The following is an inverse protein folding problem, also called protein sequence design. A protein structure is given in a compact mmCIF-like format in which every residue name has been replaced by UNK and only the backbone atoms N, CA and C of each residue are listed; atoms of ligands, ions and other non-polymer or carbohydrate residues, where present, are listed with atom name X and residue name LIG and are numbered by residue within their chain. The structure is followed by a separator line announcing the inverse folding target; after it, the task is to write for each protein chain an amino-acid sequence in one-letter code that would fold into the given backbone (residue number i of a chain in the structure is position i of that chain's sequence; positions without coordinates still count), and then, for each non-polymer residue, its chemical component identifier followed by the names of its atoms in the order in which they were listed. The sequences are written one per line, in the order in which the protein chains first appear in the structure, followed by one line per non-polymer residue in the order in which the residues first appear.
data_IF_364272083719
#
_entry.id   IF_364272083719
#
_cell.length_a   1.000
_cell.length_b   1.000
_cell.length_c   1.000
_cell.angle_alpha   90.00
_cell.angle_beta   90.00
_cell.angle_gamma   90.00
#
_symmetry.space_group_name_H-M   'P 1'
#
loop_
_entity.id
_entity.type
_entity.pdbx_description
1 polymer ?
#
# COMPACT_ATOMS: atom_id res chain seq x y z
N UNK A 1 -20.41 -17.28 -1.50
CA UNK A 1 -21.29 -15.75 -1.51
C UNK A 1 -20.58 -14.95 -1.33
N UNK A 2 -20.72 -13.15 -1.75
CA UNK A 2 -19.76 -12.32 -1.94
C UNK A 2 -20.81 -11.03 -0.72
N UNK A 3 -20.11 -10.66 -0.35
CA UNK A 3 -20.69 -9.48 0.98
C UNK A 3 -19.87 -8.10 1.08
N UNK A 4 -21.00 -7.28 0.35
CA UNK A 4 -20.09 -5.74 0.07
C UNK A 4 -20.32 -5.21 2.38
N UNK A 5 -19.30 -4.63 2.07
CA UNK A 5 -19.27 -4.06 3.42
C UNK A 5 -18.05 -4.45 4.48
N UNK A 6 -18.22 -4.19 5.52
CA UNK A 6 -16.64 -4.08 6.89
C UNK A 6 -17.11 -5.05 7.64
N UNK A 7 -16.97 -5.86 8.52
CA UNK A 7 -16.82 -6.57 9.75
C UNK A 7 -15.89 -6.16 10.87
N UNK A 8 -17.16 -5.34 11.76
CA UNK A 8 -16.35 -5.09 12.71
C UNK A 8 -17.10 -6.01 14.49
N UNK A 9 -15.59 -6.38 14.64
CA UNK A 9 -16.12 -7.61 15.82
C UNK A 9 -15.84 -6.50 17.19
N UNK A 10 -16.62 -7.05 18.09
CA UNK A 10 -16.75 -5.97 19.34
C UNK A 10 -16.39 -6.77 20.92
N UNK A 11 -16.57 -8.13 20.36
CA UNK A 11 -16.66 -9.19 21.74
C UNK A 11 -15.25 -10.12 21.24
N UNK A 12 -14.76 -10.26 22.24
CA UNK A 12 -13.35 -11.18 22.66
C UNK A 12 -14.08 -12.56 22.69
N UNK A 13 -13.41 -13.91 22.28
CA UNK A 13 -13.15 -14.95 22.85
C UNK A 13 -12.19 -15.41 23.69
N UNK A 14 -12.01 -16.46 24.41
CA UNK A 14 -11.32 -16.77 25.43
C UNK A 14 -10.30 -17.63 24.69
N UNK A 15 -9.29 -17.95 25.77
CA UNK A 15 -8.30 -18.69 25.18
C UNK A 15 -8.11 -20.09 25.04
N UNK A 16 -9.83 -20.64 25.54
CA UNK A 16 -9.86 -22.11 25.69
C UNK A 16 -11.42 -22.12 24.11
N UNK A 17 -12.02 -21.17 23.92
CA UNK A 17 -12.34 -21.12 22.69
C UNK A 17 -12.62 -19.41 22.28
N UNK A 18 -12.15 -19.23 21.13
CA UNK A 18 -12.22 -18.36 19.96
C UNK A 18 -13.51 -18.29 19.36
N UNK A 19 -13.26 -17.21 18.82
CA UNK A 19 -14.04 -16.61 17.96
C UNK A 19 -14.19 -16.95 16.63
N UNK A 20 -14.65 -17.59 15.77
CA UNK A 20 -14.53 -17.87 15.07
C UNK A 20 -14.96 -17.18 13.44
N UNK A 21 -14.54 -16.30 12.69
CA UNK A 21 -15.00 -16.17 11.35
C UNK A 21 -14.21 -16.52 10.70
N UNK A 22 -15.44 -17.64 9.78
CA UNK A 22 -14.81 -18.17 8.48
C UNK A 22 -16.05 -19.12 7.32
N UNK A 23 -15.42 -19.99 6.29
CA UNK A 23 -16.71 -20.07 5.45
C UNK A 23 -17.05 -21.51 6.39
N UNK A 24 -18.23 -21.92 5.62
CA UNK A 24 -19.11 -23.10 6.54
C UNK A 24 -19.28 -23.91 5.04
N UNK A 25 -19.37 -25.26 5.01
CA UNK A 25 -19.91 -26.10 4.08
C UNK A 25 -18.67 -26.36 3.19
N UNK A 26 -18.87 -26.58 1.71
CA UNK A 26 -17.73 -26.84 1.19
C UNK A 26 -17.85 -25.78 -0.58
N UNK A 27 -16.90 -25.59 -1.28
CA UNK A 27 -16.81 -24.82 -2.46
C UNK A 27 -16.28 -23.68 -1.95
N UNK A 28 -16.33 -22.90 -3.01
CA UNK A 28 -15.27 -21.36 -3.45
C UNK A 28 -15.57 -20.50 -1.77
N UNK A 29 -14.30 -20.01 -1.60
CA UNK A 29 -14.55 -18.96 0.06
C UNK A 29 -15.37 -18.00 -0.38
N UNK A 30 -16.47 -17.20 0.58
CA UNK A 30 -16.79 -16.71 0.91
C UNK A 30 -15.89 -15.31 0.87
N UNK A 31 -16.44 -14.39 -0.11
CA UNK A 31 -15.80 -12.75 -0.13
C UNK A 31 -16.47 -11.87 0.55
N UNK A 32 -15.56 -10.94 1.29
CA UNK A 32 -16.02 -10.04 1.70
C UNK A 32 -15.06 -8.76 1.02
N UNK A 33 -15.91 -7.59 0.24
CA UNK A 33 -15.39 -6.86 -0.54
C UNK A 33 -15.73 -5.64 -0.47
N UNK A 34 -15.08 -4.24 -0.28
CA UNK A 34 -15.22 -3.18 0.19
C UNK A 34 -15.46 -2.63 -1.74
N UNK A 35 -15.42 -3.34 -2.39
CA UNK A 35 -15.51 -3.00 -4.18
C UNK A 35 -16.95 -3.10 -4.51
N UNK A 36 -17.49 -1.73 -5.24
CA UNK A 36 -18.51 -1.84 -6.00
C UNK A 36 -18.51 -1.31 -7.27
N UNK A 37 -18.97 -1.57 -7.90
CA UNK A 37 -19.89 -1.43 -9.55
C UNK A 37 -20.36 0.25 -9.52
N UNK A 38 -19.29 0.96 -10.32
CA UNK A 38 -19.76 2.60 -10.40
C UNK A 38 -20.65 2.70 -11.67
N UNK A 39 -21.82 3.45 -11.88
CA UNK A 39 -22.61 3.30 -12.62
C UNK A 39 -23.28 4.61 -12.73
N UNK A 40 -24.10 4.87 -13.67
CA UNK A 40 -24.69 6.49 -13.95
C UNK A 40 -23.41 7.50 -14.46
N UNK A 41 -22.88 7.16 -15.56
CA UNK A 41 -21.92 7.56 -16.17
C UNK A 41 -22.32 8.65 -16.62
N UNK A 42 -22.00 9.73 -16.91
CA UNK A 42 -22.55 11.41 -17.72
C UNK A 42 -21.19 11.73 -18.56
N UNK A 43 -21.38 12.09 -19.85
CA UNK A 43 -20.28 12.76 -19.98
C UNK A 43 -19.62 14.13 -19.66
N UNK A 44 -18.62 14.50 -19.39
CA UNK A 44 -18.41 15.66 -18.49
C UNK A 44 -17.12 16.61 -19.84
N UNK A 45 -16.57 16.08 -20.57
CA UNK A 45 -16.07 16.68 -21.51
C UNK A 45 -15.55 15.64 -22.42
N UNK A 46 -15.35 15.44 -24.10
CA UNK A 46 -14.34 14.41 -24.66
C UNK A 46 -15.15 13.17 -24.26
N UNK A 47 -13.51 12.50 -23.90
CA UNK A 47 -13.89 11.39 -23.18
C UNK A 47 -13.60 11.00 -21.70
N UNK A 48 -13.56 11.96 -21.40
CA UNK A 48 -13.94 12.57 -19.84
C UNK A 48 -15.65 12.12 -19.42
N UNK A 49 -15.55 11.25 -18.19
CA UNK A 49 -16.73 10.83 -17.65
C UNK A 49 -17.27 11.35 -16.25
N UNK A 50 -17.85 11.33 -15.86
CA UNK A 50 -18.52 11.66 -14.66
C UNK A 50 -19.63 10.71 -14.14
N UNK A 51 -19.18 10.29 -13.05
CA UNK A 51 -20.76 9.45 -12.47
C UNK A 51 -20.63 9.79 -10.63
N UNK A 52 -21.59 9.80 -9.87
CA UNK A 52 -21.71 10.27 -8.54
C UNK A 52 -21.53 9.27 -7.69
N UNK A 53 -20.69 9.37 -6.43
CA UNK A 53 -20.31 8.41 -5.28
C UNK A 53 -19.88 9.07 -4.47
N UNK A 54 -20.77 8.52 -3.46
CA UNK A 54 -21.14 9.31 -2.06
C UNK A 54 -20.26 8.79 -0.89
N UNK A 55 -19.64 7.43 -1.24
CA UNK A 55 -18.33 6.87 -0.72
C UNK A 55 -16.88 7.27 -1.05
N UNK A 56 -16.17 7.88 -0.07
CA UNK A 56 -14.73 8.00 -0.90
C UNK A 56 -13.93 7.18 -1.49
N UNK A 57 -13.83 6.79 -2.84
CA UNK A 57 -13.11 6.34 -3.98
C UNK A 57 -11.05 6.52 -3.33
N UNK A 58 -10.79 5.07 -3.44
CA UNK A 58 -9.38 5.40 -3.13
C UNK A 58 -8.44 4.38 -4.48
N UNK A 59 -8.96 3.24 -5.17
CA UNK A 59 -9.19 2.90 -6.47
C UNK A 59 -9.76 2.36 -7.49
N UNK A 60 -9.85 2.42 -8.43
CA UNK A 60 -10.54 2.89 -9.66
C UNK A 60 -9.93 1.29 -10.71
N UNK A 61 -11.21 0.24 -10.77
CA UNK A 61 -10.53 -1.29 -11.35
C UNK A 61 -11.52 -1.10 -12.45
N UNK A 62 -10.89 -1.80 -13.98
CA UNK A 62 -12.01 -1.83 -14.98
C UNK A 62 -11.42 -3.22 -14.90
N UNK A 63 -11.97 -4.46 -15.45
CA UNK A 63 -11.46 -5.19 -15.99
C UNK A 63 -10.37 -6.61 -15.34
N UNK A 64 -10.32 -5.60 -14.43
CA UNK A 64 -9.55 -6.60 -13.01
C UNK A 64 -8.53 -5.56 -13.30
N UNK A 65 -8.02 -4.96 -13.60
CA UNK A 65 -7.00 -3.86 -13.75
C UNK A 65 -6.97 -2.35 -13.26
N UNK A 66 -5.97 -2.29 -12.14
CA UNK A 66 -6.22 -1.28 -11.24
C UNK A 66 -5.90 0.13 -12.47
N UNK A 67 -6.60 1.14 -12.27
CA UNK A 67 -6.45 2.48 -13.22
C UNK A 67 -5.67 3.08 -12.01
N UNK A 68 -4.97 4.09 -13.14
CA UNK A 68 -4.19 5.18 -12.31
C UNK A 68 -4.86 6.71 -12.00
N UNK A 69 -4.39 7.24 -11.37
CA UNK A 69 -4.87 8.34 -10.33
C UNK A 69 -4.56 9.81 -11.43
N UNK A 70 -4.93 10.31 -11.91
CA UNK A 70 -4.74 11.62 -12.94
C UNK A 70 -3.48 12.14 -12.22
N UNK A 71 -1.92 12.03 -13.42
CA UNK A 71 -1.18 12.80 -13.05
C UNK A 71 -0.43 13.50 -13.92
N UNK A 72 0.91 14.28 -13.63
CA UNK A 72 1.77 14.76 -14.37
C UNK A 72 3.28 14.65 -14.07
N UNK A 73 4.09 14.24 -14.99
CA UNK A 73 4.00 13.37 -15.95
C UNK A 73 3.57 12.29 -16.24
N UNK A 74 2.37 12.19 -17.24
CA UNK A 74 1.29 10.74 -17.23
C UNK A 74 2.49 9.70 -17.35
N UNK A 75 3.80 9.44 -17.12
CA UNK A 75 4.93 8.25 -17.02
C UNK A 75 6.38 9.13 -16.20
N UNK A 76 7.00 8.06 -15.63
CA UNK A 76 8.18 8.28 -14.74
C UNK A 76 7.98 9.20 -14.23
N UNK A 77 9.28 10.19 -13.77
CA UNK A 77 9.25 11.39 -12.80
C UNK A 77 10.19 12.57 -13.63
N UNK A 78 9.67 13.72 -13.01
CA UNK A 78 10.58 15.09 -13.10
C UNK A 78 11.69 14.86 -12.12
N UNK A 79 12.68 15.56 -12.00
CA UNK A 79 13.80 15.63 -11.26
C UNK A 79 13.73 17.50 -10.81
N UNK A 80 14.14 17.06 -9.49
CA UNK A 80 14.29 18.66 -8.74
C UNK A 80 15.50 18.81 -9.28
N UNK A 81 15.50 20.58 -9.74
CA UNK A 81 16.69 21.24 -9.62
C UNK A 81 17.02 21.59 -8.70
N UNK A 82 16.68 22.50 -7.92
CA UNK A 82 17.37 22.78 -6.60
C UNK A 82 15.71 22.61 -5.10
N UNK A 83 16.19 22.05 -4.16
CA UNK A 83 15.71 21.78 -3.05
C UNK A 83 15.19 23.10 -2.19
N UNK A 84 14.40 23.47 -1.85
CA UNK A 84 13.62 24.69 -0.57
C UNK A 84 13.52 24.16 0.81
N UNK A 85 14.79 23.21 1.69
CA UNK A 85 14.54 23.10 2.48
C UNK A 85 13.54 21.96 3.05
N UNK A 86 12.66 21.66 3.73
CA UNK A 86 11.64 21.06 4.08
C UNK A 86 10.20 21.46 3.02
N UNK A 87 10.67 22.67 2.64
CA UNK A 87 8.59 23.66 2.70
C UNK A 87 8.66 22.86 0.96
N UNK A 88 9.55 22.62 -0.21
CA UNK A 88 9.04 22.89 -1.76
C UNK A 88 10.00 22.74 -2.54
N UNK A 89 10.24 23.26 -3.50
CA UNK A 89 11.70 22.86 -4.82
C UNK A 89 11.12 23.45 -5.62
N UNK A 90 12.10 23.82 -6.20
CA UNK A 90 12.62 24.93 -7.48
C UNK A 90 12.58 23.57 -9.32
N UNK A 91 12.20 23.40 -9.65
CA UNK A 91 12.30 22.81 -11.21
C UNK A 91 12.16 23.88 -12.74
N UNK A 92 12.81 24.01 -13.70
CA UNK A 92 12.80 25.02 -14.73
C UNK A 92 11.64 24.25 -15.64
N UNK A 93 11.86 22.89 -15.50
CA UNK A 93 10.75 22.12 -16.65
C UNK A 93 9.55 22.33 -16.26
N UNK A 94 8.90 23.22 -15.26
CA UNK A 94 7.43 23.28 -14.69
C UNK A 94 7.42 24.77 -15.54
N UNK A 95 6.38 24.43 -17.02
CA UNK A 95 6.33 25.85 -17.45
C UNK A 95 5.05 26.38 -17.33
N UNK A 96 3.76 25.45 -16.61
CA UNK A 96 2.43 25.67 -16.74
C UNK A 96 2.53 27.14 -15.95
N UNK A 97 1.33 27.68 -16.14
CA UNK A 97 0.70 29.00 -15.57
C UNK A 97 0.47 28.69 -13.99
N UNK A 98 0.68 30.12 -12.93
CA UNK A 98 0.93 30.03 -11.41
C UNK A 98 -0.41 29.30 -11.20
N UNK A 99 -0.26 28.79 -10.18
CA UNK A 99 -1.50 27.98 -9.68
C UNK A 99 -1.68 26.57 -10.15
N UNK A 100 -0.89 26.40 -11.27
CA UNK A 100 -1.95 25.14 -12.41
C UNK A 100 -1.92 23.52 -11.47
N UNK A 101 -0.55 23.58 -10.56
CA UNK A 101 -0.64 22.29 -9.49
C UNK A 101 -1.11 22.40 -8.01
N UNK A 102 -1.96 23.81 -7.99
CA UNK A 102 -2.15 23.65 -6.26
C UNK A 102 -3.48 23.21 -6.30
N UNK A 103 -3.13 22.79 -4.78
CA UNK A 103 -4.10 21.62 -4.44
C UNK A 103 -3.97 19.72 -5.14
N UNK A 104 -3.07 19.74 -6.00
CA UNK A 104 -2.70 18.52 -6.42
C UNK A 104 -1.64 17.63 -5.48
N UNK A 105 -1.78 16.39 -5.36
CA UNK A 105 -0.59 15.84 -4.27
C UNK A 105 0.65 15.49 -5.15
N UNK A 106 2.15 16.18 -4.97
CA UNK A 106 3.23 15.78 -5.55
C UNK A 106 3.40 14.66 -4.34
N UNK A 107 3.85 13.63 -5.29
CA UNK A 107 4.57 12.54 -4.33
C UNK A 107 5.97 12.49 -5.16
N UNK A 108 7.08 13.27 -4.09
CA UNK A 108 8.52 13.01 -4.01
C UNK A 108 9.18 12.55 -3.44
N UNK A 109 10.53 11.51 -3.97
CA UNK A 109 11.19 10.61 -2.96
C UNK A 109 12.50 11.94 -2.75
N UNK A 110 12.33 11.83 -1.03
CA UNK A 110 13.45 12.61 -0.52
C UNK A 110 14.34 11.85 0.18
N UNK A 111 14.24 10.62 0.14
CA UNK A 111 15.75 9.76 0.70
C UNK A 111 15.34 8.54 -0.70
N UNK A 112 16.69 7.54 -0.45
CA UNK A 112 16.31 6.23 -1.41
C UNK A 112 15.31 5.49 -0.80
N UNK A 113 15.14 5.31 0.12
CA UNK A 113 13.82 4.63 0.89
C UNK A 113 12.74 5.17 1.33
N UNK A 114 12.03 6.31 0.72
CA UNK A 114 10.96 7.22 1.18
C UNK A 114 10.45 7.87 0.10
N UNK A 115 9.28 7.88 -0.49
CA UNK A 115 8.55 8.94 -1.02
C UNK A 115 7.77 9.18 -0.07
N UNK A 116 7.95 10.90 0.08
CA UNK A 116 6.53 11.48 0.79
C UNK A 116 5.70 12.00 0.13
N UNK A 117 4.26 12.30 0.48
CA UNK A 117 2.85 12.89 -0.31
C UNK A 117 2.37 14.25 0.26
N UNK A 118 2.89 15.10 -0.25
CA UNK A 118 2.72 16.55 -0.41
C UNK A 118 1.35 17.35 -0.85
N UNK A 119 0.62 17.70 -0.44
CA UNK A 119 -0.16 18.77 -1.17
C UNK A 119 0.38 20.11 -0.98
N UNK A 120 0.66 20.57 -2.43
CA UNK A 120 0.71 21.34 -3.12
C UNK A 120 0.00 22.98 -2.77
N UNK A 121 0.22 23.48 -1.76
CA UNK A 121 -0.65 25.62 -1.68
C UNK A 121 -0.27 26.15 -2.53
N UNK A 122 1.17 26.24 -3.12
CA UNK A 122 1.02 27.21 -4.47
C UNK A 122 2.67 26.56 -5.12
N UNK A 123 1.72 27.53 -6.69
CA UNK A 123 2.77 26.82 -7.69
C UNK A 123 2.35 28.37 -8.95
N UNK A 124 4.39 28.78 -8.62
CA UNK A 124 4.65 29.85 -9.85
C UNK A 124 5.95 29.64 -9.92
N UNK A 125 6.11 29.96 -11.42
CA UNK A 125 7.51 29.67 -12.21
C UNK A 125 8.50 28.96 -11.74
N UNK A 126 8.10 27.61 -11.73
CA UNK A 126 8.98 26.68 -11.31
C UNK A 126 9.01 26.11 -10.01
N UNK A 127 8.64 27.30 -9.15
CA UNK A 127 8.59 27.21 -7.73
C UNK A 127 7.42 25.91 -6.97
N UNK A 128 7.55 25.15 -6.32
CA UNK A 128 6.14 24.25 -5.98
C UNK A 128 6.74 24.57 -4.78
N UNK A 129 5.56 25.03 -3.79
CA UNK A 129 5.59 25.17 -1.77
C UNK A 129 4.22 24.07 -1.33
N UNK A 130 4.68 23.54 -0.85
CA UNK A 130 3.82 22.28 0.10
C UNK A 130 2.69 23.17 1.20
N UNK A 131 2.06 22.46 1.20
CA UNK A 131 1.27 23.01 2.63
C UNK A 131 1.76 22.52 3.69
N UNK A 132 2.39 21.74 4.33
CA UNK A 132 2.90 21.09 4.98
C UNK A 132 4.28 20.60 4.75
N UNK A 133 5.29 20.96 6.20
CA UNK A 133 6.58 20.32 5.72
C UNK A 133 6.83 18.83 5.33
N UNK A 134 7.89 18.59 4.61
CA UNK A 134 8.17 17.31 4.32
C UNK A 134 9.11 16.74 5.77
N UNK A 135 9.34 15.35 5.90
CA UNK A 135 10.21 14.95 7.32
C UNK A 135 11.44 15.28 6.64
N UNK A 136 12.08 14.84 5.71
CA UNK A 136 13.40 14.86 5.00
C UNK A 136 13.94 16.34 4.20
N UNK A 137 14.76 16.74 4.19
CA UNK A 137 15.13 18.25 3.56
C UNK A 137 14.72 17.41 1.62
N UNK A 138 14.14 18.44 1.20
CA UNK A 138 14.33 17.86 -0.34
C UNK A 138 15.45 18.33 -0.77
N UNK A 139 15.88 17.42 -1.42
CA UNK A 139 17.58 17.48 -2.58
C UNK A 139 17.02 17.34 -3.91
N UNK A 140 18.05 18.23 -4.52
CA UNK A 140 18.22 18.11 -6.45
C UNK A 140 18.11 17.10 -6.44
N UNK A 141 17.62 16.43 -8.07
CA UNK A 141 17.55 15.13 -8.82
C UNK A 141 17.27 14.01 -8.40
N UNK A 142 16.25 14.27 -7.06
CA UNK A 142 15.28 13.44 -6.46
C UNK A 142 14.09 13.34 -7.89
N UNK A 143 13.07 12.67 -7.62
CA UNK A 143 12.14 12.16 -9.01
C UNK A 143 11.09 12.79 -7.80
N UNK A 144 10.18 13.19 -8.59
CA UNK A 144 8.92 13.65 -7.98
C UNK A 144 7.63 13.37 -9.42
N UNK A 145 6.52 13.32 -8.95
CA UNK A 145 5.29 13.40 -9.45
C UNK A 145 4.13 14.37 -8.97
N UNK A 146 3.00 15.05 -9.75
CA UNK A 146 1.85 15.32 -9.04
C UNK A 146 0.92 14.83 -9.61
N UNK A 147 -0.09 14.52 -8.67
CA UNK A 147 -1.70 13.51 -8.99
C UNK A 147 -2.77 13.93 -7.98
N UNK A 148 -3.84 13.48 -8.74
CA UNK A 148 -5.11 13.70 -7.62
C UNK A 148 -5.58 15.29 -7.89
N UNK A 149 -5.42 15.18 -9.36
CA UNK A 149 -5.96 17.11 -9.74
C UNK A 149 -7.11 16.76 -10.63
N UNK A 150 -8.61 17.35 -11.20
CA UNK A 150 -9.10 17.14 -12.19
C UNK A 150 -8.42 17.69 -13.26
N UNK A 151 -7.80 18.99 -13.49
CA UNK A 151 -6.70 19.18 -14.60
C UNK A 151 -5.64 18.33 -14.93
N UNK A 152 -5.65 17.46 -14.17
CA UNK A 152 -4.28 16.39 -14.72
C UNK A 152 -4.93 15.21 -15.17
N UNK A 153 -6.13 15.01 -15.86
CA UNK A 153 -6.77 13.77 -16.03
C UNK A 153 -7.02 14.21 -17.56
N UNK A 154 -5.75 13.80 -18.30
CA UNK A 154 -5.49 14.04 -19.77
C UNK A 154 -5.42 13.07 -20.32
N UNK A 155 -5.19 11.34 -19.56
CA UNK A 155 -4.55 10.33 -20.18
C UNK A 155 -5.64 9.30 -20.51
N UNK A 156 -6.49 8.28 -21.27
CA UNK A 156 -6.60 7.05 -21.03
C UNK A 156 -6.80 6.18 -19.92
N UNK A 157 -7.36 5.83 -19.28
CA UNK A 157 -7.64 4.98 -18.10
C UNK A 157 -6.99 5.85 -16.95
N UNK A 158 -7.03 7.04 -16.96
CA UNK A 158 -6.53 7.82 -15.44
C UNK A 158 -7.77 8.11 -14.94
N UNK A 159 -8.22 8.41 -13.83
CA UNK A 159 -9.54 8.37 -13.01
C UNK A 159 -9.22 10.01 -11.57
N UNK A 160 -10.11 10.92 -11.32
CA UNK A 160 -9.91 11.38 -10.39
C UNK A 160 -11.50 11.45 -9.47
N UNK A 161 -11.12 11.39 -8.23
CA UNK A 161 -12.18 11.54 -6.98
C UNK A 161 -12.44 12.92 -6.65
N UNK A 162 -13.33 13.74 -7.01
CA UNK A 162 -13.61 15.14 -6.47
C UNK A 162 -14.47 14.20 -5.02
N UNK A 163 -13.62 14.70 -3.62
CA UNK A 163 -14.15 14.44 -2.59
C UNK A 163 -15.48 15.50 -2.21
N UNK A 164 -15.48 16.60 -2.71
CA UNK A 164 -16.26 17.55 -2.07
C UNK A 164 -17.75 17.81 -2.68
N UNK A 165 -17.64 17.40 -4.25
CA UNK A 165 -18.99 17.52 -4.97
C UNK A 165 -19.18 15.42 -4.84
N UNK A 166 -18.60 14.66 -4.58
CA UNK A 166 -18.87 13.33 -4.59
C UNK A 166 -19.13 12.72 -5.76
N UNK A 167 -18.10 13.12 -7.04
CA UNK A 167 -18.26 12.94 -8.41
C UNK A 167 -16.39 11.75 -8.33
N UNK A 168 -16.71 11.08 -8.90
CA UNK A 168 -15.87 10.04 -9.63
C UNK A 168 -15.66 10.61 -11.34
N UNK A 169 -14.14 10.85 -11.66
CA UNK A 169 -14.05 11.39 -13.09
C UNK A 169 -13.30 10.18 -13.67
N UNK A 170 -13.38 10.09 -14.75
CA UNK A 170 -12.81 8.95 -15.35
C UNK A 170 -12.68 9.11 -17.15
N UNK A 171 -11.14 9.35 -17.60
CA UNK A 171 -10.70 9.51 -18.69
C UNK A 171 -10.81 7.49 -19.90
N UNK A 172 -11.93 7.60 -20.18
CA UNK A 172 -12.76 6.20 -20.82
C UNK A 172 -11.46 5.66 -21.40
N UNK A 173 -11.28 4.38 -21.21
CA UNK A 173 -10.43 3.35 -22.47
C UNK A 173 -11.04 3.40 -23.51
N UNK A 174 -10.73 3.39 -24.19
CA UNK A 174 -10.81 3.14 -25.67
C UNK A 174 -12.17 4.44 -26.50
N UNK A 175 -12.22 5.60 -25.49
CA UNK A 175 -12.97 6.64 -25.64
C UNK A 175 -14.60 6.33 -25.25
N UNK A 176 -14.72 5.06 -24.98
CA UNK A 176 -16.23 4.54 -24.77
C UNK A 176 -16.59 4.68 -23.71
N UNK A 177 -18.33 5.10 -23.71
CA UNK A 177 -19.05 5.29 -22.15
C UNK A 177 -18.60 4.19 -21.18
N UNK A 178 -18.59 4.24 -19.80
CA UNK A 178 -17.78 3.72 -18.66
C UNK A 178 -19.07 2.54 -18.40
N UNK A 179 -20.24 2.93 -18.89
CA UNK A 179 -21.20 2.13 -18.54
C UNK A 179 -21.45 1.34 -18.78
N UNK A 180 -20.27 1.06 -20.28
CA UNK A 180 -20.41 -0.50 -21.10
C UNK A 180 -18.85 -1.22 -20.44
N UNK A 181 -18.42 -0.59 -19.65
CA UNK A 181 -17.23 -1.25 -18.92
C UNK A 181 -17.94 -1.88 -17.61
N UNK A 182 -17.21 -2.90 -16.96
CA UNK A 182 -17.00 -3.03 -15.55
C UNK A 182 -16.46 -2.04 -14.36
N UNK A 183 -16.70 -0.74 -14.67
CA UNK A 183 -15.96 -0.19 -13.72
C UNK A 183 -16.28 -0.24 -12.09
N UNK A 184 -15.31 -0.82 -11.77
CA UNK A 184 -15.29 -0.85 -10.09
C UNK A 184 -14.38 0.04 -9.16
N UNK A 185 -14.98 0.10 -7.68
CA UNK A 185 -13.91 1.41 -7.01
C UNK A 185 -13.97 0.56 -5.81
N UNK A 186 -13.39 0.77 -4.81
CA UNK A 186 -12.63 0.59 -3.84
C UNK A 186 -13.07 2.06 -2.69
N UNK A 187 -13.97 1.45 -1.86
CA UNK A 187 -14.68 2.53 -0.93
C UNK A 187 -14.90 2.57 0.60
N UNK A 188 -14.64 0.75 0.83
CA UNK A 188 -14.99 0.60 1.90
C UNK A 188 -13.33 0.63 2.77
N UNK A 189 -13.28 1.07 4.63
CA UNK A 189 -11.76 1.24 4.81
C UNK A 189 -11.34 -0.13 5.55
N UNK A 190 -12.13 -1.21 6.24
CA UNK A 190 -11.37 -2.39 6.13
C UNK A 190 -12.43 -3.47 5.89
N UNK A 191 -11.68 -4.87 5.72
CA UNK A 191 -12.49 -5.81 5.51
C UNK A 191 -12.93 -6.10 6.88
N UNK A 192 -12.03 -6.41 7.67
CA UNK A 192 -12.56 -7.28 8.89
C UNK A 192 -11.65 -6.17 10.15
N UNK A 193 -12.33 -5.48 10.56
CA UNK A 193 -11.53 -4.55 11.96
C UNK A 193 -11.91 -5.05 13.70
N UNK A 194 -11.38 -5.31 14.32
CA UNK A 194 -10.87 -6.10 15.45
C UNK A 194 -11.16 -4.77 16.21
N UNK A 195 -12.17 -4.62 17.20
CA UNK A 195 -11.81 -3.09 18.03
C UNK A 195 -10.72 -3.13 18.91
N UNK A 196 -10.56 -1.94 19.67
CA UNK A 196 -9.31 -2.08 20.83
C UNK A 196 -10.41 -3.29 21.87
N UNK A 197 -8.81 -4.24 22.48
CA UNK A 197 -8.76 -4.24 23.45
C UNK A 197 -9.86 -6.10 23.42
N UNK A 198 -10.21 -6.32 21.87
CA UNK A 198 -10.51 -7.61 21.52
C UNK A 198 -9.71 -8.64 21.74
N UNK A 199 -9.77 -9.68 21.53
CA UNK A 199 -8.94 -10.76 22.01
C UNK A 199 -9.30 -12.34 21.55
N UNK A 200 -8.96 -13.28 21.47
CA UNK A 200 -9.56 -14.92 20.98
C UNK A 200 -9.67 -14.90 19.57
N UNK A 201 -9.66 -14.30 18.41
CA UNK A 201 -10.29 -14.07 16.97
C UNK A 201 -9.70 -15.25 16.24
N UNK A 202 -10.04 -15.72 16.19
CA UNK A 202 -9.59 -16.45 14.53
C UNK A 202 -10.65 -16.37 12.96
N UNK A 203 -9.59 -16.01 11.93
CA UNK A 203 -10.53 -15.37 10.72
C UNK A 203 -9.87 -16.62 10.01
N UNK A 204 -10.51 -17.02 9.40
CA UNK A 204 -10.08 -18.50 8.46
C UNK A 204 -10.75 -18.53 7.08
N UNK A 205 -10.05 -19.06 6.02
CA UNK A 205 -11.08 -19.39 4.77
C UNK A 205 -11.88 -18.85 4.41
N UNK A 206 -11.62 -17.37 3.60
CA UNK A 206 -12.22 -16.15 3.46
C UNK A 206 -11.28 -15.29 2.34
N UNK A 207 -11.83 -14.84 1.39
CA UNK A 207 -11.32 -13.78 0.54
C UNK A 207 -12.09 -12.16 1.18
N UNK A 208 -11.16 -11.56 1.14
CA UNK A 208 -11.05 -10.32 1.77
C UNK A 208 -9.87 -9.27 0.84
N UNK A 209 -11.23 -8.41 -0.39
CA UNK A 209 -10.73 -7.90 -1.37
C UNK A 209 -11.23 -6.77 -1.70
N UNK A 210 -10.27 -5.49 -1.69
CA UNK A 210 -10.70 -4.43 -1.76
C UNK A 210 -11.15 -3.27 -1.12
N UNK A 211 -10.41 -2.82 -0.77
CA UNK A 211 -9.84 -2.26 1.63
C UNK A 211 -9.00 -1.27 1.25
N UNK A 212 -9.63 -0.10 1.50
CA UNK A 212 -8.68 1.26 1.89
C UNK A 212 -7.57 1.56 2.72
N UNK A 213 -7.54 0.94 4.06
CA UNK A 213 -7.09 1.09 4.72
C UNK A 213 -6.08 -0.53 5.33
N UNK A 214 -6.85 -1.62 5.86
CA UNK A 214 -6.45 -3.19 6.14
C UNK A 214 -7.87 -4.14 5.30
N UNK A 215 -7.19 -4.93 4.99
CA UNK A 215 -7.87 -6.31 4.95
C UNK A 215 -8.43 -6.91 6.11
N UNK A 216 -7.24 -7.36 7.29
CA UNK A 216 -7.19 -7.06 8.54
C UNK A 216 -6.60 -6.12 9.37
N UNK A 217 -7.32 -5.70 10.17
CA UNK A 217 -6.62 -4.64 11.10
C UNK A 217 -7.63 -5.18 12.88
N UNK A 218 -6.65 -5.41 13.40
CA UNK A 218 -6.07 -6.13 14.57
C UNK A 218 -5.68 -4.82 15.96
N UNK A 219 -5.64 -3.64 15.42
CA UNK A 219 -4.60 -2.44 15.99
C UNK A 219 -3.77 -2.83 17.40
N UNK A 220 -4.77 -3.46 18.52
CA UNK A 220 -4.08 -3.51 19.29
C UNK A 220 -5.00 -4.89 19.85
N UNK A 221 -4.51 -5.96 20.28
CA UNK A 221 -5.17 -7.12 21.07
C UNK A 221 -4.40 -8.33 20.99
N UNK A 222 -4.83 -9.56 21.23
CA UNK A 222 -3.56 -11.02 21.55
C UNK A 222 -4.27 -11.85 21.09
N UNK A 223 -3.96 -13.07 21.15
CA UNK A 223 -4.72 -14.31 20.47
C UNK A 223 -5.19 -14.15 18.94
N UNK A 224 -4.58 -13.18 18.26
CA UNK A 224 -5.36 -13.32 16.92
C UNK A 224 -4.84 -14.43 15.89
N UNK A 225 -5.80 -14.76 15.27
CA UNK A 225 -5.25 -16.21 13.93
C UNK A 225 -6.08 -15.51 12.90
N UNK A 226 -5.47 -15.31 11.85
CA UNK A 226 -5.64 -15.09 10.50
C UNK A 226 -4.92 -16.71 9.66
N UNK A 227 -5.96 -17.12 9.17
CA UNK A 227 -5.39 -18.50 8.26
C UNK A 227 -5.97 -18.48 7.43
N UNK A 228 -5.18 -19.45 6.00
CA UNK A 228 -6.02 -19.76 5.24
C UNK A 228 -6.52 -18.84 4.26
N UNK A 229 -6.45 -17.46 4.12
CA UNK A 229 -7.31 -16.19 3.72
C UNK A 229 -6.65 -16.15 2.28
N UNK A 230 -7.23 -15.86 1.49
CA UNK A 230 -6.64 -14.51 0.23
C UNK A 230 -7.42 -13.11 0.47
N UNK A 231 -6.16 -12.52 0.42
CA UNK A 231 -6.17 -10.91 0.90
C UNK A 231 -5.89 -10.43 -0.30
N UNK A 232 -6.38 -8.82 -0.88
CA UNK A 232 -5.75 -8.64 -2.13
C UNK A 232 -6.67 -7.25 -2.08
N UNK A 233 -5.57 -6.65 -3.12
CA UNK A 233 -6.37 -5.75 -3.57
C UNK A 233 -6.51 -3.94 -2.42
N UNK A 234 -5.50 -4.39 -1.11
CA UNK A 234 -5.70 -3.29 -0.40
C UNK A 234 -4.89 -1.97 -0.65
N UNK A 235 -5.26 -1.02 0.17
CA UNK A 235 -4.67 0.09 -0.13
C UNK A 235 -3.01 0.38 0.70
N UNK A 236 -3.64 0.32 1.89
CA UNK A 236 -2.52 -0.11 2.74
C UNK A 236 -1.72 -1.08 3.16
N UNK A 237 -3.03 -1.66 4.45
CA UNK A 237 -2.22 -2.72 4.94
C UNK A 237 -3.01 -4.39 4.82
N UNK A 238 -2.01 -5.60 4.21
CA UNK A 238 -3.06 -6.65 3.90
C UNK A 238 -3.45 -7.36 5.83
N UNK A 239 -2.52 -7.25 6.53
CA UNK A 239 -3.23 -7.71 7.71
C UNK A 239 -2.09 -6.62 8.87
N UNK A 240 -3.07 -5.95 9.71
CA UNK A 240 -2.53 -5.41 10.95
C UNK A 240 -2.64 -5.74 12.03
N UNK A 241 -1.77 -6.17 12.80
CA UNK A 241 -1.67 -6.70 14.45
C UNK A 241 -0.58 -6.20 15.43
N UNK A 242 -1.07 -5.89 16.39
CA UNK A 242 -0.37 -4.93 17.93
C UNK A 242 -0.55 -6.24 18.76
N UNK A 243 0.41 -6.82 19.33
CA UNK A 243 -0.14 -7.75 20.49
C UNK A 243 0.94 -8.87 20.85
N UNK A 244 0.44 -9.67 22.03
CA UNK A 244 0.99 -10.92 22.07
C UNK A 244 0.23 -12.56 21.47
N UNK A 245 0.93 -13.07 21.10
CA UNK A 245 0.58 -14.49 20.80
C UNK A 245 -0.58 -14.53 19.30
N UNK A 246 0.08 -13.20 17.95
CA UNK A 246 -0.66 -13.03 17.26
C UNK A 246 0.04 -14.05 16.08
N UNK A 247 -0.92 -14.66 15.56
CA UNK A 247 -0.58 -15.93 14.28
C UNK A 247 -0.67 -15.37 12.71
N UNK A 248 -0.32 -15.55 11.82
CA UNK A 248 -0.51 -15.64 10.84
C UNK A 248 -0.33 -16.69 9.84
N UNK A 249 -0.79 -17.03 9.19
CA UNK A 249 -0.49 -18.92 8.68
C UNK A 249 -1.11 -19.29 7.31
N UNK A 250 -0.03 -20.19 6.33
CA UNK A 250 -1.12 -20.73 5.16
C UNK A 250 -1.46 -19.14 4.39
N UNK A 251 -1.65 -17.94 4.52
CA UNK A 251 -2.33 -16.90 3.53
C UNK A 251 -1.89 -16.42 2.36
N UNK A 252 -2.70 -16.52 1.34
CA UNK A 252 -2.14 -15.90 0.10
C UNK A 252 -2.54 -13.89 0.20
N UNK A 253 -1.81 -13.20 0.12
CA UNK A 253 -1.49 -11.49 0.16
C UNK A 253 -1.02 -11.00 -1.06
N UNK A 254 -1.70 -10.92 -2.03
CA UNK A 254 -1.00 -9.90 -3.04
C UNK A 254 -2.30 -8.49 -3.75
N UNK A 255 -1.31 -7.78 -4.19
CA UNK A 255 -1.54 -6.33 -4.59
C UNK A 255 -2.41 -5.53 -3.52
N UNK A 256 -0.87 -5.31 -3.02
CA UNK A 256 -1.22 -4.53 -1.39
C UNK A 256 -0.44 -3.54 -1.87
N UNK A 257 -1.04 -2.03 -1.89
CA UNK A 257 0.16 -1.12 -2.76
C UNK A 257 0.49 0.05 -1.56
N UNK A 258 0.75 -0.78 -0.20
CA UNK A 258 1.99 -0.55 1.13
C UNK A 258 2.63 -1.86 1.26
N UNK A 259 2.09 -2.19 2.90
CA UNK A 259 2.40 -3.14 3.06
C UNK A 259 2.23 -4.73 3.41
N UNK A 260 2.59 -6.06 2.87
CA UNK A 260 1.45 -6.74 3.27
C UNK A 260 1.32 -7.74 4.80
N UNK A 261 2.05 -7.16 5.36
CA UNK A 261 1.66 -7.54 6.96
C UNK A 261 2.43 -6.34 7.68
N UNK A 262 2.03 -6.07 8.46
CA UNK A 262 2.67 -5.02 9.64
C UNK A 262 2.21 -5.27 11.03
N UNK A 263 3.12 -4.68 11.85
CA UNK A 263 2.69 -4.48 12.94
C UNK A 263 3.63 -4.88 14.40
N UNK A 264 3.10 -4.56 15.66
CA UNK A 264 3.96 -5.39 16.93
C UNK A 264 3.57 -6.79 16.84
N UNK A 265 4.43 -7.85 17.22
CA UNK A 265 4.80 -9.18 17.21
C UNK A 265 5.72 -9.86 18.61
N UNK A 266 4.57 -10.39 19.49
CA UNK A 266 5.38 -10.77 20.55
C UNK A 266 5.29 -12.15 20.87
N UNK A 267 6.01 -12.83 20.83
CA UNK A 267 5.59 -15.15 20.81
C UNK A 267 4.52 -15.05 19.95
N UNK A 268 4.22 -14.28 18.78
CA UNK A 268 3.87 -14.93 17.61
C UNK A 268 4.70 -15.62 16.45
N UNK A 269 3.38 -16.57 15.32
CA UNK A 269 3.94 -17.28 14.61
C UNK A 269 3.78 -15.93 13.13
N UNK A 270 4.56 -16.23 12.29
CA UNK A 270 3.89 -16.00 10.48
C UNK A 270 5.13 -16.74 9.63
N UNK A 271 3.75 -18.13 9.43
CA UNK A 271 4.43 -18.99 8.78
C UNK A 271 3.52 -19.59 7.51
N UNK A 272 3.98 -19.94 6.55
CA UNK A 272 3.97 -20.13 5.53
C UNK A 272 3.21 -19.86 4.22
N UNK A 273 3.29 -18.25 4.50
CA UNK A 273 2.41 -17.11 3.61
C UNK A 273 2.64 -17.11 2.48
N UNK A 274 2.15 -16.91 1.24
CA UNK A 274 2.58 -16.38 -0.08
C UNK A 274 2.20 -14.75 -0.26
N UNK A 275 3.23 -14.19 -0.25
CA UNK A 275 3.15 -12.79 -0.26
C UNK A 275 3.59 -12.17 -1.44
N UNK A 276 2.87 -11.80 -2.63
CA UNK A 276 3.08 -11.03 -3.80
C UNK A 276 2.51 -10.10 -4.13
N UNK A 277 3.22 -8.84 -4.69
CA UNK A 277 3.33 -7.75 -5.41
C UNK A 277 2.64 -6.53 -4.34
N UNK A 278 3.88 -6.24 -3.53
CA UNK A 278 3.36 -5.58 -1.98
C UNK A 278 4.16 -3.88 -2.87
N UNK A 279 3.90 -3.06 -2.63
CA UNK A 279 4.11 -1.74 -2.74
C UNK A 279 4.85 -1.49 -4.01
N UNK A 280 4.43 -2.08 -5.35
CA UNK A 280 4.66 -1.85 -6.02
C UNK A 280 4.39 -0.22 -7.02
N UNK A 281 3.87 0.49 -6.88
CA UNK A 281 3.50 1.65 -7.13
C UNK A 281 4.10 3.00 -6.33
N UNK A 282 4.98 3.35 -7.12
CA UNK A 282 5.59 4.36 -6.23
C UNK A 282 4.75 5.79 -5.75
N UNK A 283 5.07 6.31 -4.48
CA UNK A 283 4.21 7.30 -4.12
C UNK A 283 2.94 6.49 -3.56
N UNK A 284 2.59 5.85 -3.51
CA UNK A 284 1.22 5.14 -3.18
C UNK A 284 1.46 4.51 -1.94
N UNK A 285 2.48 4.86 -1.03
CA UNK A 285 2.73 4.00 0.39
C UNK A 285 2.77 4.92 0.91
N UNK A 286 2.83 4.62 2.24
CA UNK A 286 2.71 6.04 3.89
C UNK A 286 4.31 6.71 3.43
N UNK A 287 3.56 7.84 3.90
CA UNK A 287 5.13 8.51 4.38
C UNK A 287 5.71 8.13 5.13
N UNK A 288 7.04 7.96 4.84
CA UNK A 288 7.70 7.36 5.75
C UNK A 288 7.96 5.61 5.48
N UNK A 289 7.96 4.80 6.47
CA UNK A 289 8.26 3.13 5.92
C UNK A 289 7.07 2.32 5.65
N UNK A 290 7.69 2.19 4.74
CA UNK A 290 6.34 1.37 3.70
C UNK A 290 7.02 0.48 2.57
N UNK A 291 6.37 0.36 1.45
CA UNK A 291 6.27 -0.99 0.16
C UNK A 291 7.14 -2.51 1.24
N UNK A 292 6.82 -2.76 1.91
CA UNK A 292 7.48 -4.11 2.47
C UNK A 292 6.48 -5.53 1.98
N UNK A 293 7.29 -6.46 2.15
CA UNK A 293 6.44 -8.06 2.60
C UNK A 293 5.99 -8.22 3.82
N UNK A 294 7.19 -7.57 4.64
CA UNK A 294 6.55 -7.75 6.22
C UNK A 294 7.38 -6.66 6.71
N UNK A 295 6.82 -6.23 7.57
CA UNK A 295 6.95 -4.79 8.51
C UNK A 295 6.79 -4.86 10.22
N UNK A 296 7.92 -5.94 10.52
CA UNK A 296 7.76 -6.38 11.79
C UNK A 296 8.55 -5.55 13.06
N UNK A 297 7.62 -5.13 13.65
CA UNK A 297 8.28 -4.10 14.77
C UNK A 297 8.41 -4.72 16.22
N UNK A 298 9.22 -5.14 17.00
CA UNK A 298 9.47 -5.42 18.14
C UNK A 298 8.86 -6.57 18.39
N UNK A 299 9.22 -7.64 17.49
CA UNK A 299 9.43 -9.19 17.09
C UNK A 299 9.71 -9.94 18.53
N UNK A 300 9.82 -9.59 19.74
CA UNK A 300 10.38 -10.78 21.04
C UNK A 300 9.79 -12.22 20.71
N UNK A 301 10.54 -12.90 20.61
CA UNK A 301 10.25 -14.47 20.79
C UNK A 301 9.35 -14.73 19.22
N UNK A 302 9.38 -13.81 18.46
CA UNK A 302 8.63 -14.50 17.21
C UNK A 302 9.02 -14.92 16.35
N UNK A 303 8.41 -16.31 15.62
CA UNK A 303 9.19 -17.10 14.48
C UNK A 303 8.33 -16.56 13.11
N UNK A 304 8.87 -16.46 12.34
CA UNK A 304 8.85 -15.97 10.72
C UNK A 304 9.50 -16.90 10.08
N UNK A 305 8.68 -18.12 9.58
CA UNK A 305 9.05 -19.38 8.82
C UNK A 305 8.52 -19.81 7.41
N UNK A 306 9.02 -19.99 6.77
CA UNK A 306 8.64 -20.76 5.24
C UNK A 306 7.94 -20.08 4.61
N UNK A 307 8.14 -18.59 4.25
CA UNK A 307 7.37 -17.15 4.10
C UNK A 307 7.44 -17.80 2.30
N UNK A 308 6.39 -17.58 1.27
CA UNK A 308 7.29 -16.89 0.34
C UNK A 308 6.89 -15.52 -0.48
N UNK A 309 7.87 -14.69 -0.48
CA UNK A 309 7.69 -13.49 -0.78
C UNK A 309 8.14 -13.16 -1.54
N UNK A 310 7.57 -12.90 -2.78
CA UNK A 310 7.66 -12.33 -4.02
C UNK A 310 7.28 -10.56 -4.50
N UNK A 311 8.38 -10.34 -5.55
CA UNK A 311 7.96 -8.71 -5.96
C UNK A 311 7.50 -7.70 -4.60
N UNK A 312 8.28 -7.40 -4.17
CA UNK A 312 8.02 -6.28 -3.07
C UNK A 312 8.77 -4.73 -3.35
N UNK A 313 7.97 -3.83 -3.12
CA UNK A 313 8.65 -2.56 -3.51
C UNK A 313 9.59 -1.88 -2.44
N UNK A 314 10.22 -2.17 -1.59
CA UNK A 314 11.60 -2.40 -0.51
C UNK A 314 11.70 -4.00 -0.01
N UNK A 315 11.75 -3.74 1.22
CA UNK A 315 12.47 -4.86 1.50
C UNK A 315 11.18 -6.16 1.31
N UNK A 316 11.44 -7.14 1.32
CA UNK A 316 10.75 -8.51 1.78
C UNK A 316 10.65 -8.51 3.41
N UNK A 317 11.38 -8.90 3.96
CA UNK A 317 11.14 -8.92 5.63
C UNK A 317 11.97 -7.90 6.13
N UNK A 318 11.55 -6.57 6.97
CA UNK A 318 12.24 -5.96 8.00
C UNK A 318 11.72 -6.35 9.03
N UNK A 319 12.92 -6.39 10.23
CA UNK A 319 12.50 -7.00 11.63
C UNK A 319 13.42 -6.16 12.31
N UNK A 320 12.90 -5.62 13.67
CA UNK A 320 13.71 -5.72 14.71
C UNK A 320 13.70 -6.32 16.00
N UNK A 321 14.39 -6.15 16.90
CA UNK A 321 14.43 -7.06 17.90
C UNK A 321 14.56 -8.64 17.64
N UNK A 322 15.08 -9.32 19.12
CA UNK A 322 14.92 -10.89 19.22
C UNK A 322 13.74 -11.61 18.37
N UNK A 323 13.64 -12.37 17.05
CA UNK A 323 13.11 -13.08 16.68
C UNK A 323 13.86 -14.07 15.62
N UNK A 324 13.07 -15.43 15.46
CA UNK A 324 13.70 -16.37 14.55
C UNK A 324 13.29 -15.70 12.74
N UNK A 325 14.11 -15.71 11.98
CA UNK A 325 13.63 -15.69 10.99
C UNK A 325 14.07 -16.68 9.90
N UNK A 326 13.83 -18.05 9.57
CA UNK A 326 14.17 -18.86 8.75
C UNK A 326 13.45 -19.31 7.75
N UNK A 327 14.14 -20.35 7.06
CA UNK A 327 13.36 -21.28 5.76
C UNK A 327 12.68 -20.07 4.48
N UNK A 328 12.26 -19.13 4.95
CA UNK A 328 11.43 -18.17 4.50
C UNK A 328 12.37 -18.04 2.41
N UNK A 329 11.51 -18.01 1.26
CA UNK A 329 11.63 -17.42 -0.04
C UNK A 329 11.85 -16.51 -0.54
N UNK A 330 12.41 -15.65 -0.39
CA UNK A 330 12.31 -14.17 -1.02
C UNK A 330 13.05 -13.67 -2.50
N UNK A 331 12.12 -13.48 -3.13
CA UNK A 331 12.46 -13.11 -4.53
C UNK A 331 12.14 -11.11 -5.25
N UNK A 332 12.81 -10.65 -5.87
CA UNK A 332 12.35 -9.74 -6.52
C UNK A 332 12.05 -8.40 -4.74
N UNK A 333 13.33 -7.96 -4.50
CA UNK A 333 12.86 -6.95 -3.54
C UNK A 333 13.46 -5.88 -3.93
N UNK A 334 12.74 -4.52 -3.24
CA UNK A 334 13.25 -3.38 -3.75
C UNK A 334 12.90 -2.83 -5.22
N UNK A 335 12.16 -3.17 -5.82
CA UNK A 335 11.57 -2.77 -6.91
C UNK A 335 10.51 -1.14 -7.11
N UNK A 336 10.44 -0.75 -5.86
CA UNK A 336 10.18 0.81 -6.61
C UNK A 336 10.79 1.59 -5.35
N UNK A 337 11.79 1.18 -4.61
CA UNK A 337 12.63 2.05 -3.43
C UNK A 337 14.26 1.03 -3.52
N UNK A 338 15.47 1.62 -2.76
CA UNK A 338 16.66 1.41 -2.66
C UNK A 338 17.20 1.64 -1.48
N UNK A 339 17.91 1.24 -1.39
CA UNK A 339 18.99 0.86 0.09
C UNK A 339 18.51 0.39 0.96
N UNK A 340 18.54 -1.04 0.82
CA UNK A 340 18.00 -1.94 2.18
C UNK A 340 18.51 -3.41 1.27
N UNK A 341 17.60 -4.53 1.87
CA UNK A 341 17.42 -5.68 1.81
C UNK A 341 16.79 -6.79 1.72
N UNK A 342 16.48 -7.67 1.02
CA UNK A 342 15.58 -8.48 0.99
C UNK A 342 14.80 -8.93 2.96
N UNK A 343 16.02 -9.20 3.55
CA UNK A 343 16.11 -8.91 4.85
C UNK A 343 16.12 -7.90 5.25
N UNK A 344 15.48 -6.76 6.32
CA UNK A 344 16.65 -5.62 6.56
C UNK A 344 16.31 -5.54 8.18
N UNK A 345 17.26 -5.74 8.65
CA UNK A 345 17.69 -5.55 10.22
C UNK A 345 18.12 -4.49 11.14
N UNK A 346 16.84 -3.98 12.00
CA UNK A 346 17.16 -2.86 13.06
C UNK A 346 17.80 -3.52 13.87
N UNK A 347 18.17 -2.61 14.98
CA UNK A 347 18.88 -2.94 16.36
C UNK A 347 18.03 -4.23 17.01
N UNK A 348 19.18 -5.06 17.08
CA UNK A 348 18.86 -6.37 17.14
C UNK A 348 19.54 -7.32 18.56
N UNK A 349 19.34 -8.09 19.25
CA UNK A 349 19.66 -8.52 20.63
C UNK A 349 19.05 -9.91 19.89
N UNK A 350 19.68 -11.15 20.36
CA UNK A 350 19.44 -12.32 19.64
C UNK A 350 18.28 -12.62 18.77
N UNK A 351 18.62 -11.95 17.52
CA UNK A 351 17.67 -12.61 16.52
C UNK A 351 18.58 -13.45 15.63
N UNK A 352 17.88 -14.73 15.09
CA UNK A 352 18.33 -15.76 14.54
C UNK A 352 18.08 -15.75 12.78
N UNK A 353 18.68 -15.61 12.00
CA UNK A 353 18.58 -15.63 10.34
C UNK A 353 19.26 -16.85 10.10
N UNK A 354 18.52 -18.34 9.63
CA UNK A 354 18.91 -19.41 8.95
C UNK A 354 18.41 -19.72 7.83
N UNK A 355 18.59 -20.18 7.03
CA UNK A 355 18.49 -20.74 5.79
C UNK A 355 17.50 -20.10 4.97
N UNK A 356 17.43 -19.20 4.90
CA UNK A 356 16.65 -18.46 4.27
C UNK A 356 17.40 -17.98 3.00
N UNK A 357 16.28 -18.09 1.82
CA UNK A 357 16.72 -18.21 0.15
C UNK A 357 16.44 -16.92 -0.11
N UNK A 358 17.32 -16.03 -0.64
CA UNK A 358 17.30 -14.44 -0.73
C UNK A 358 17.77 -14.29 -2.15
N UNK A 359 17.25 -13.74 -3.45
CA UNK A 359 17.62 -13.46 -4.92
C UNK A 359 16.77 -11.84 -5.13
N UNK A 360 17.77 -11.64 -6.20
CA UNK A 360 17.18 -10.57 -7.07
C UNK A 360 16.43 -9.37 -6.12
N UNK A 361 17.76 -8.70 -5.29
CA UNK A 361 17.52 -7.59 -4.49
C UNK A 361 17.88 -6.80 -5.67
N UNK A 362 16.79 -5.59 -6.48
CA UNK A 362 17.12 -4.53 -7.24
C UNK A 362 17.52 -3.75 -7.00
N UNK A 363 16.99 -2.78 -6.17
CA UNK A 363 16.94 -1.50 -5.94
C UNK A 363 16.91 -0.63 -6.72
N UNK A 364 16.18 -0.29 -6.91
CA UNK A 364 15.26 0.38 -7.65
C UNK A 364 15.73 2.50 -7.55
N UNK A 365 16.68 2.89 -8.74
CA UNK A 365 16.92 3.88 -8.92
C UNK A 365 16.39 5.27 -9.46
N UNK A 366 15.19 4.84 -10.18
CA UNK A 366 14.83 5.74 -10.95
C UNK A 366 14.34 7.27 -10.66
N UNK A 367 13.70 6.92 -9.55
CA UNK A 367 14.08 8.49 -8.89
C UNK A 367 14.85 8.67 -7.90
N UNK A 368 15.57 8.25 -7.86
CA UNK A 368 16.78 8.88 -7.05
C UNK A 368 17.66 9.51 -7.42
N UNK A 369 18.40 10.73 -6.61
CA UNK A 369 19.12 11.33 -6.59
C UNK A 369 20.44 10.72 -7.27
N UNK A 370 20.67 9.47 -6.56
CA UNK A 370 21.96 8.81 -6.89
C UNK A 370 21.54 7.30 -7.93
N UNK A 371 22.27 7.21 -9.14
CA UNK A 371 21.89 5.89 -9.81
C UNK A 371 22.56 5.05 -9.07
N UNK A 372 22.80 5.05 -8.19
CA UNK A 372 23.72 3.47 -7.81
C UNK A 372 22.42 2.71 -7.07
N UNK A 373 22.94 1.51 -7.04
CA UNK A 373 21.47 0.42 -6.48
C UNK A 373 22.27 0.03 -5.00
N UNK A 374 21.68 0.34 -3.86
CA UNK A 374 22.28 0.02 -2.89
C UNK A 374 21.33 -1.63 -2.43
N UNK A 375 21.36 -2.51 -3.17
CA UNK A 375 20.51 -3.59 -2.93
C UNK A 375 21.23 -4.72 -2.42
N UNK A 376 21.11 -5.64 -0.81
CA UNK A 376 21.72 -6.39 -0.37
C UNK A 376 20.70 -7.94 -0.31
N UNK A 377 21.25 -9.02 0.29
CA UNK A 377 20.41 -9.65 0.18
C UNK A 377 20.12 -9.84 1.59
N UNK A 378 20.84 -9.81 2.42
CA UNK A 378 20.51 -8.53 4.07
C UNK A 378 21.32 -7.80 4.21
N UNK A 379 20.37 -7.15 4.88
CA UNK A 379 20.75 -5.61 5.34
C UNK A 379 20.79 -5.33 7.23
N UNK A 380 21.88 -5.02 7.12
CA UNK A 380 22.05 -4.89 8.81
C UNK A 380 22.29 -3.15 8.69
N UNK A 381 21.32 -2.42 9.79
CA UNK A 381 21.37 -1.30 10.33
C UNK A 381 22.40 -0.88 11.44
#
# INVERSE_FOLDING_TARGET
DKFYGEIKVSKSGTASSNIIFGSYGSGALPEITGIKSITGWTVHSGNIYKANVSDTVSQVIISEKLMRIARYPNTGFLKIDAGNGNTGFYDAALNQSSGYFNGSVCKVRTINWIYEKKTVSSFSGGNVTFSTSSMNPILANYGYYFDNKLSLLDTEGEWFYDKAAGKLYLYAPGGVNPGTLNVEAVTKLNGIYLNINVASITIQDLKIKGFRESGVDGYTGNNFTVQRCNISRIERYGIRFNGINNNIYGNVIEDVLNTAITGVFTQGEISGNFINRTGLVAGYGEDGYGYYGMLIWNAIGTIIEGNTIDSTGYGGISISTSAVVRKNNISYSLLTLNDGGGISVGTSDGLEISDNIISNSIGNTESSANPVSYASGIYVN
#
